data_IF_611200957944
#
_entry.id   IF_611200957944
#
_cell.length_a   1.000
_cell.length_b   1.000
_cell.length_c   1.000
_cell.angle_alpha   90.00
_cell.angle_beta   90.00
_cell.angle_gamma   90.00
#
_symmetry.space_group_name_H-M   'P 1'
#
loop_
_entity.id
_entity.type
_entity.pdbx_description
1 polymer ?
#
# COMPACT_ATOMS: atom_id res chain seq x y z
N UNK A 1 -11.37 0.60 13.82
CA UNK A 1 -10.36 -0.14 13.22
C UNK A 1 -10.93 -1.34 12.63
N UNK A 2 -11.25 -2.56 13.45
CA UNK A 2 -11.85 -3.87 12.75
C UNK A 2 -12.90 -3.33 11.43
N UNK A 3 -13.90 -2.10 11.31
CA UNK A 3 -15.01 -2.01 10.77
C UNK A 3 -14.06 -1.81 9.29
N UNK A 4 -12.99 -1.32 9.14
CA UNK A 4 -12.37 -0.87 7.93
C UNK A 4 -11.81 -2.04 7.51
N UNK A 5 -10.61 -2.97 8.29
CA UNK A 5 -10.76 -4.06 7.42
C UNK A 5 -11.63 -4.74 7.00
N UNK A 6 -12.45 -5.11 8.03
CA UNK A 6 -13.98 -5.83 7.00
C UNK A 6 -14.47 -5.26 5.61
N UNK A 7 -14.75 -3.78 5.83
CA UNK A 7 -15.05 -3.24 4.53
C UNK A 7 -14.01 -3.90 3.36
N UNK A 8 -12.57 -3.51 3.78
CA UNK A 8 -12.02 -3.67 2.91
C UNK A 8 -11.94 -4.96 2.07
N UNK A 9 -12.24 -5.69 2.77
CA UNK A 9 -12.11 -7.33 2.60
C UNK A 9 -13.21 -7.63 2.05
N UNK A 10 -14.17 -7.44 2.50
CA UNK A 10 -15.27 -7.55 1.61
C UNK A 10 -16.00 -6.64 0.09
N UNK A 11 -15.21 -5.85 0.22
CA UNK A 11 -15.45 -4.79 -1.30
C UNK A 11 -14.16 -5.73 -2.00
N UNK A 12 -13.55 -5.88 -1.83
CA UNK A 12 -12.28 -6.19 -2.97
C UNK A 12 -12.01 -8.11 -2.86
N UNK A 13 -12.87 -8.84 -2.16
CA UNK A 13 -13.14 -9.95 -2.00
C UNK A 13 -11.50 -10.22 -1.75
N UNK A 14 -10.76 -9.71 -0.71
CA UNK A 14 -9.42 -10.37 -0.25
C UNK A 14 -9.27 -10.80 1.14
N UNK A 15 -8.11 -11.27 1.30
CA UNK A 15 -7.96 -11.13 3.08
C UNK A 15 -6.31 -10.08 3.24
N UNK A 16 -6.70 -8.98 3.88
CA UNK A 16 -5.45 -8.40 4.07
C UNK A 16 -4.53 -9.30 5.53
N UNK A 17 -3.47 -8.99 5.19
CA UNK A 17 -2.48 -9.63 5.85
C UNK A 17 -2.60 -9.56 7.43
N UNK A 18 -2.24 -10.06 7.98
CA UNK A 18 -2.58 -9.94 9.63
C UNK A 18 -1.31 -8.45 9.89
N UNK A 19 0.07 -8.63 9.62
CA UNK A 19 0.97 -7.80 9.57
C UNK A 19 0.46 -5.93 9.00
N UNK A 20 -0.30 -6.19 8.20
CA UNK A 20 -0.49 -4.99 7.51
C UNK A 20 -2.01 -4.64 8.18
N UNK A 21 -3.07 -5.25 9.05
CA UNK A 21 -3.91 -4.86 9.70
C UNK A 21 -2.88 -4.71 11.20
N UNK A 22 -1.96 -4.89 11.70
CA UNK A 22 -1.43 -4.68 12.96
C UNK A 22 -0.80 -3.83 12.88
N UNK A 23 -0.28 -3.49 12.16
CA UNK A 23 0.22 -1.66 11.61
C UNK A 23 -0.41 -0.59 11.31
N UNK A 24 -1.96 -0.79 10.92
CA UNK A 24 -2.96 0.02 10.90
C UNK A 24 -3.34 0.25 12.39
N UNK A 25 -3.72 -1.12 13.31
CA UNK A 25 -4.28 -0.74 14.68
C UNK A 25 -3.01 -0.32 15.44
N UNK A 26 -1.67 -0.34 15.44
CA UNK A 26 -0.93 0.32 16.11
C UNK A 26 -0.06 1.68 15.31
N UNK A 27 -0.84 2.20 14.62
CA UNK A 27 -0.45 3.33 13.84
C UNK A 27 0.94 4.01 14.12
N UNK A 28 1.99 3.42 13.22
CA UNK A 28 3.21 4.20 14.52
C UNK A 28 3.48 5.06 13.78
N UNK A 29 3.09 6.09 13.16
CA UNK A 29 3.56 7.47 12.88
C UNK A 29 3.17 8.33 14.30
N UNK A 30 4.03 9.39 14.19
CA UNK A 30 3.49 10.44 15.22
C UNK A 30 2.01 10.90 15.10
N UNK A 31 1.09 11.58 15.29
CA UNK A 31 0.30 12.79 15.11
C UNK A 31 0.86 13.50 14.13
N UNK A 32 0.91 14.07 13.49
CA UNK A 32 1.64 14.87 12.69
C UNK A 32 0.46 16.16 12.64
N UNK A 33 0.88 16.97 13.53
CA UNK A 33 0.75 18.95 13.11
C UNK A 33 0.69 19.28 11.69
N UNK A 34 1.07 18.55 10.88
CA UNK A 34 1.52 18.56 9.41
C UNK A 34 0.78 17.84 8.63
N UNK A 35 -0.47 18.51 7.98
CA UNK A 35 -1.22 17.69 7.74
C UNK A 35 -0.76 16.79 6.05
N UNK A 36 0.44 17.65 5.46
CA UNK A 36 0.78 17.16 4.07
C UNK A 36 2.06 15.64 4.49
N UNK A 37 2.50 15.87 5.94
CA UNK A 37 3.03 14.87 5.86
C UNK A 37 2.21 13.45 6.70
N UNK A 38 1.25 13.32 6.58
CA UNK A 38 0.02 12.20 6.88
C UNK A 38 -0.44 11.57 5.24
N UNK A 39 0.13 12.06 4.48
CA UNK A 39 -0.22 11.86 3.12
C UNK A 39 1.50 11.29 2.49
N UNK A 40 1.30 9.88 3.04
CA UNK A 40 2.25 9.49 1.60
C UNK A 40 2.72 7.32 1.87
N UNK A 41 3.11 7.17 3.27
CA UNK A 41 3.51 5.99 3.41
C UNK A 41 2.57 4.86 4.05
N UNK A 42 1.89 5.19 4.90
CA UNK A 42 0.86 4.66 4.96
C UNK A 42 -0.79 5.46 5.48
N UNK A 43 -1.63 5.03 4.31
CA UNK A 43 -2.68 5.49 4.73
C UNK A 43 -3.78 4.86 5.02
N UNK A 44 -4.27 5.43 5.86
CA UNK A 44 -5.26 5.00 7.00
C UNK A 44 -6.65 5.51 6.75
N UNK A 45 -6.71 6.40 5.60
CA UNK A 45 -8.44 6.82 4.94
C UNK A 45 -8.67 5.47 4.50
N UNK A 46 -9.83 4.97 4.73
CA UNK A 46 -10.73 3.98 4.03
C UNK A 46 -11.12 4.49 2.96
N UNK A 47 -11.63 5.78 2.48
CA UNK A 47 -11.98 6.18 1.39
C UNK A 47 -11.04 6.23 0.38
N UNK A 48 -10.10 6.74 0.67
CA UNK A 48 -8.79 6.44 -0.29
C UNK A 48 -8.41 5.08 -0.77
N UNK A 49 -8.04 4.52 0.24
CA UNK A 49 -8.09 2.95 0.21
C UNK A 49 -8.74 2.44 -1.12
N UNK A 50 -9.82 2.93 -0.66
CA UNK A 50 -11.30 1.85 -2.06
C UNK A 50 -10.93 2.11 -2.83
N UNK A 51 -10.77 3.92 -3.24
CA UNK A 51 -11.09 4.59 -4.26
C UNK A 51 -9.79 4.21 -5.20
N UNK A 52 -8.65 4.43 -4.47
CA UNK A 52 -7.36 4.39 -5.33
C UNK A 52 -7.11 2.45 -5.46
N UNK A 53 -7.82 1.77 -4.79
CA UNK A 53 -7.48 0.34 -5.25
C UNK A 53 -7.78 -0.12 -6.36
N UNK A 54 -9.41 0.76 -6.12
CA UNK A 54 -10.49 0.16 -7.43
C UNK A 54 -9.93 0.72 -8.58
N UNK A 55 -9.72 2.25 -8.68
CA UNK A 55 -8.94 2.82 -9.65
C UNK A 55 -8.01 2.33 -10.60
N UNK A 56 -6.84 1.78 -9.34
CA UNK A 56 -5.38 0.97 -9.82
C UNK A 56 -6.14 -0.57 -10.74
N UNK A 57 -6.85 -1.26 -10.24
CA UNK A 57 -7.30 -2.28 -10.67
C UNK A 57 -8.27 -2.17 -11.69
N UNK A 58 -9.17 -1.03 -12.08
CA UNK A 58 -9.38 -0.82 -12.77
C UNK A 58 -8.93 -0.07 -14.49
N UNK A 59 -7.81 0.82 -14.09
CA UNK A 59 -7.36 1.61 -14.86
C UNK A 59 -6.34 1.10 -14.98
N UNK A 60 -5.40 0.25 -13.89
CA UNK A 60 -4.08 0.11 -14.42
C UNK A 60 -3.06 1.06 -13.68
N UNK A 61 -2.00 0.93 -13.53
CA UNK A 61 -0.46 1.52 -13.24
C UNK A 61 0.07 2.19 -14.06
N UNK A 62 0.33 4.06 -14.35
CA UNK A 62 1.30 4.58 -15.10
C UNK A 62 1.41 4.06 -16.72
N UNK A 63 0.38 4.24 -17.57
CA UNK A 63 0.52 3.58 -18.55
C UNK A 63 0.20 2.26 -19.28
N UNK A 64 0.23 1.17 -17.81
CA UNK A 64 0.01 -0.07 -17.96
C UNK A 64 -1.02 -0.84 -17.90
N UNK A 65 -2.19 -1.24 -18.35
CA UNK A 65 -3.58 -1.91 -18.69
C UNK A 65 -3.61 -2.59 -17.44
N UNK A 66 -2.61 -2.92 -16.41
CA UNK A 66 -2.65 -4.32 -15.91
C UNK A 66 -1.94 -4.12 -14.42
N UNK A 67 -2.89 -3.73 -13.12
CA UNK A 67 -2.91 -4.16 -11.67
C UNK A 67 -3.22 -5.01 -11.68
N UNK A 68 -2.61 -6.29 -10.91
CA UNK A 68 -3.49 -7.57 -10.64
C UNK A 68 -4.03 -7.26 -9.12
N UNK A 69 -5.06 -8.17 -9.16
CA UNK A 69 -5.61 -7.83 -7.99
C UNK A 69 -5.03 -8.74 -7.13
N UNK A 70 -3.96 -9.58 -6.81
CA UNK A 70 -3.65 -9.74 -5.56
C UNK A 70 -2.49 -8.42 -5.10
N UNK A 71 -2.67 -7.16 -6.05
CA UNK A 71 -1.55 -6.07 -5.34
C UNK A 71 -2.53 -5.30 -4.58
N UNK A 72 -2.45 -4.61 -3.33
CA UNK A 72 -3.33 -3.53 -2.92
C UNK A 72 -2.26 -2.65 -2.19
N UNK A 73 -2.72 -1.44 -2.99
CA UNK A 73 -2.16 0.07 -2.20
C UNK A 73 -2.14 0.62 -1.18
N UNK A 74 -1.42 0.71 -0.49
CA UNK A 74 -1.32 0.91 1.19
C UNK A 74 -0.85 2.34 1.48
N UNK A 75 0.06 3.04 0.14
CA UNK A 75 0.17 4.36 0.59
C UNK A 75 0.59 4.86 -0.78
N UNK A 76 1.10 6.32 -0.87
CA UNK A 76 1.42 6.92 -1.91
C UNK A 76 2.25 8.09 -1.72
N UNK A 77 3.31 8.48 -2.65
CA UNK A 77 4.56 9.63 -2.08
C UNK A 77 3.70 10.72 -2.13
N UNK A 78 2.97 11.08 -2.94
CA UNK A 78 2.88 12.55 -3.35
C UNK A 78 3.28 12.55 -4.66
N UNK A 79 4.28 12.22 -5.24
CA UNK A 79 4.83 12.34 -6.39
C UNK A 79 4.45 11.56 -7.49
N UNK A 80 3.32 10.78 -7.41
CA UNK A 80 3.00 9.67 -8.21
C UNK A 80 3.45 8.02 -7.76
N UNK A 81 4.50 7.75 -7.29
CA UNK A 81 4.27 6.57 -6.82
C UNK A 81 3.61 6.13 -5.43
N UNK A 82 3.00 4.76 -5.92
CA UNK A 82 2.47 4.50 -4.42
C UNK A 82 3.04 2.69 -3.88
N UNK A 83 2.87 2.85 -2.58
CA UNK A 83 3.48 1.51 -1.64
C UNK A 83 1.75 0.80 -1.79
N UNK A 84 2.50 -0.69 -2.29
CA UNK A 84 1.90 -1.87 -2.13
C UNK A 84 2.08 -3.02 -1.78
N UNK A 85 1.40 -4.07 -1.59
CA UNK A 85 1.55 -4.83 -0.41
C UNK A 85 1.05 -6.10 -1.56
N UNK A 86 1.86 -7.27 -1.68
CA UNK A 86 1.12 -8.84 -2.22
C UNK A 86 0.36 -9.21 -1.51
N UNK A 87 -0.13 -10.02 -1.90
CA UNK A 87 -1.77 -10.50 -1.13
C UNK A 87 -1.52 -12.35 -1.27
N UNK A 88 -0.66 -12.34 -1.83
CA UNK A 88 -0.07 -13.69 -2.51
C UNK A 88 0.71 -14.76 -0.90
N UNK A 89 0.06 -15.57 -0.85
CA UNK A 89 0.53 -16.31 0.34
C UNK A 89 1.72 -16.00 0.97
N UNK A 90 2.27 -15.50 2.22
CA UNK A 90 3.36 -15.24 2.68
C UNK A 90 4.24 -14.04 2.79
N UNK A 91 3.75 -13.46 1.58
CA UNK A 91 4.30 -11.91 1.04
C UNK A 91 4.28 -11.34 2.30
N UNK A 92 5.46 -11.00 3.24
CA UNK A 92 5.52 -9.68 3.96
C UNK A 92 5.92 -8.69 3.48
N UNK A 93 6.85 -8.38 2.29
CA UNK A 93 7.39 -7.29 1.18
C UNK A 93 6.78 -6.13 1.06
N UNK A 94 7.07 -4.68 1.61
CA UNK A 94 6.49 -3.57 0.71
C UNK A 94 7.23 -3.09 -0.49
N UNK A 95 6.51 -3.07 -1.47
CA UNK A 95 7.04 -2.74 -2.64
C UNK A 95 6.49 -1.48 -3.00
N UNK A 96 7.14 -0.66 -4.23
CA UNK A 96 7.13 0.76 -4.64
C UNK A 96 6.74 0.56 -5.75
N UNK A 97 5.24 1.30 -6.58
CA UNK A 97 5.33 1.67 -7.67
C UNK A 97 5.53 2.66 -8.20
N UNK A 98 6.86 3.06 -8.56
CA UNK A 98 7.30 4.28 -9.15
C UNK A 98 6.92 4.71 -10.93
N UNK A 99 6.40 5.55 -10.73
CA UNK A 99 5.53 6.32 -12.26
C UNK A 99 6.62 6.78 -12.84
N UNK A 100 8.10 6.67 -12.45
CA UNK A 100 9.00 6.74 -13.64
C UNK A 100 9.37 6.02 -14.05
N UNK A 101 9.45 4.28 -13.77
CA UNK A 101 9.69 3.37 -14.34
C UNK A 101 8.53 2.30 -15.17
N UNK A 102 9.78 1.57 -15.59
CA UNK A 102 8.89 0.18 -16.40
C UNK A 102 8.14 -0.35 -15.19
N UNK A 103 6.79 -0.40 -15.12
CA UNK A 103 5.85 -1.79 -13.65
C UNK A 103 6.00 -2.71 -14.81
N UNK A 104 6.99 -3.64 -14.21
CA UNK A 104 6.66 -4.73 -14.37
C UNK A 104 6.11 -6.09 -13.47
N UNK A 105 4.79 -5.75 -13.10
CA UNK A 105 4.04 -6.86 -12.67
C UNK A 105 4.40 -8.26 -12.08
N UNK A 106 5.85 -8.93 -13.27
CA UNK A 106 6.51 -10.32 -12.91
C UNK A 106 7.68 -9.77 -12.56
N UNK A 107 8.13 -9.18 -12.50
CA UNK A 107 9.27 -8.96 -11.59
C UNK A 107 9.27 -7.81 -10.13
N UNK A 108 8.25 -8.46 -9.91
CA UNK A 108 8.35 -7.18 -8.40
C UNK A 108 9.21 -7.43 -7.20
N UNK A 109 9.96 -7.95 -7.30
CA UNK A 109 11.36 -8.56 -6.45
C UNK A 109 12.25 -7.26 -7.00
N UNK A 110 12.16 -6.61 -7.89
CA UNK A 110 13.19 -5.55 -8.00
C UNK A 110 12.36 -4.23 -7.79
N UNK A 111 11.34 -4.25 -7.15
CA UNK A 111 10.90 -3.24 -6.90
C UNK A 111 10.40 -3.14 -4.92
N UNK A 112 11.09 -4.34 -4.39
CA UNK A 112 11.31 -4.75 -3.20
C UNK A 112 11.88 -3.48 -2.33
N UNK A 113 10.81 -2.33 -1.38
CA UNK A 113 11.26 -1.17 -0.87
C UNK A 113 11.76 -1.92 0.36
N UNK A 114 10.94 -2.64 1.07
CA UNK A 114 11.33 -3.56 2.30
C UNK A 114 10.64 -4.80 2.65
N UNK A 115 11.44 -5.41 3.00
CA UNK A 115 11.17 -7.00 3.75
C UNK A 115 10.08 -7.36 4.28
N UNK A 116 10.35 -5.93 5.16
CA UNK A 116 8.73 -6.15 6.27
C UNK A 116 8.46 -4.50 6.34
N UNK A 117 7.19 -4.69 7.28
CA UNK A 117 6.40 -3.92 7.61
C UNK A 117 6.80 -3.21 8.79
N UNK A 118 8.01 -3.64 9.73
CA UNK A 118 8.94 -2.84 10.54
C UNK A 118 9.77 -1.99 9.92
N UNK A 119 10.38 -3.08 9.40
CA UNK A 119 11.67 -1.98 8.17
C UNK A 119 11.08 -0.94 7.46
N UNK A 120 9.65 -1.32 6.94
CA UNK A 120 8.79 -0.13 6.10
C UNK A 120 9.34 0.86 7.24
N UNK A 121 8.04 0.59 8.25
CA UNK A 121 8.15 1.70 9.16
C UNK A 121 9.23 2.81 9.76
N UNK A 122 10.01 2.04 10.04
CA UNK A 122 11.40 2.40 10.37
C UNK A 122 12.09 3.30 9.47
N UNK A 123 11.91 3.12 8.05
CA UNK A 123 12.48 3.94 7.11
C UNK A 123 11.51 4.72 6.97
N UNK A 124 10.36 5.05 7.15
CA UNK A 124 9.61 6.02 7.27
C UNK A 124 9.32 7.22 8.36
N UNK A 125 10.11 6.39 9.31
CA UNK A 125 10.83 7.38 10.63
C UNK A 125 11.80 7.89 10.61
N UNK A 126 12.73 7.26 10.03
CA UNK A 126 14.16 7.96 9.78
C UNK A 126 13.88 8.73 8.58
N UNK A 127 13.20 9.33 7.66
CA UNK A 127 12.97 10.59 6.68
C UNK A 127 12.14 11.90 7.78
#
# INVERSE_FOLDING_TARGET
>A
MRNIINTINNTFDIELPSFYTDALINYPFPPSDDPDRIEGQLVKDLDWLIKTNRKLRENGFCYQDYWPNHFFAIGFDGFGNYYFINLRQQDTSIYIADHEEDFNHKEISSMELASNIEEYINDCLEE
#
